data_IF_160867335514
#
_entry.id   IF_160867335514
#
_cell.length_a   1.000
_cell.length_b   1.000
_cell.length_c   1.000
_cell.angle_alpha   90.00
_cell.angle_beta   90.00
_cell.angle_gamma   90.00
#
_symmetry.space_group_name_H-M   'P 1'
#
loop_
_entity.id
_entity.type
_entity.pdbx_description
1 polymer ?
#
# COMPACT_ATOMS: atom_id res chain seq x y z
N UNK A 1 -3.68 13.43 6.00
CA UNK A 1 -4.02 13.01 4.47
C UNK A 1 -5.36 12.44 4.19
N UNK A 2 -6.38 12.94 4.43
CA UNK A 2 -7.90 12.10 4.48
C UNK A 2 -9.06 12.88 3.80
N UNK A 3 -8.38 13.87 3.10
CA UNK A 3 -9.09 14.58 1.87
C UNK A 3 -9.43 14.07 0.35
N UNK A 4 -7.89 13.61 0.07
CA UNK A 4 -7.30 13.06 -1.42
C UNK A 4 -7.82 12.13 -1.69
N UNK A 5 -8.17 11.03 -0.52
CA UNK A 5 -8.79 9.76 -0.23
C UNK A 5 -10.63 9.92 -0.86
N UNK A 6 -10.93 10.90 -0.44
CA UNK A 6 -12.72 10.90 -0.90
C UNK A 6 -12.69 11.60 -1.69
N UNK A 7 -11.84 12.46 -3.02
CA UNK A 7 -12.00 12.58 -3.60
C UNK A 7 -11.56 12.04 -4.98
N UNK A 8 -11.14 10.26 -4.79
CA UNK A 8 -10.87 9.38 -5.60
C UNK A 8 -11.81 8.09 -5.57
N UNK A 9 -12.50 8.47 -4.58
CA UNK A 9 -13.71 7.92 -4.31
C UNK A 9 -14.83 7.48 -4.83
N UNK A 10 -14.97 8.86 -5.65
CA UNK A 10 -15.99 9.25 -6.59
C UNK A 10 -15.64 8.15 -8.16
N UNK A 11 -16.54 8.02 -8.84
CA UNK A 11 -16.38 6.79 -9.93
C UNK A 11 -15.90 7.09 -11.07
N UNK A 12 -15.77 8.61 -11.43
CA UNK A 12 -14.52 8.89 -12.89
C UNK A 12 -13.16 9.17 -11.97
N UNK A 13 -13.11 8.96 -10.29
CA UNK A 13 -12.29 10.15 -9.67
C UNK A 13 -11.57 8.43 -9.23
N UNK A 14 -12.26 6.74 -9.66
CA UNK A 14 -11.52 5.75 -9.00
C UNK A 14 -10.58 5.03 -10.88
N UNK A 15 -11.45 5.45 -11.54
CA UNK A 15 -11.11 5.22 -12.89
C UNK A 15 -9.54 6.10 -13.12
N UNK A 16 -9.62 7.23 -12.52
CA UNK A 16 -8.29 8.41 -13.12
C UNK A 16 -7.13 8.07 -12.11
N UNK A 17 -7.61 7.45 -10.79
CA UNK A 17 -6.63 7.19 -9.99
C UNK A 17 -5.96 5.80 -10.58
N UNK A 18 -6.55 4.83 -10.87
CA UNK A 18 -6.23 3.27 -11.44
C UNK A 18 -5.16 3.70 -12.56
N UNK A 19 -5.47 4.54 -13.91
CA UNK A 19 -5.24 4.95 -14.32
C UNK A 19 -3.32 5.28 -13.86
N UNK A 20 -3.20 5.97 -13.56
CA UNK A 20 -2.22 6.56 -12.75
C UNK A 20 -1.51 6.19 -11.90
N UNK A 21 -1.78 4.90 -11.32
CA UNK A 21 -1.13 4.22 -10.24
C UNK A 21 -0.53 3.20 -11.52
N UNK A 22 -1.36 2.76 -12.50
CA UNK A 22 -0.75 1.59 -13.22
C UNK A 22 0.44 2.64 -14.67
N UNK A 23 0.45 3.59 -14.89
CA UNK A 23 1.11 4.58 -16.06
C UNK A 23 2.72 4.72 -14.67
N UNK A 24 2.56 5.05 -13.61
CA UNK A 24 3.15 4.98 -12.76
C UNK A 24 4.40 3.64 -12.24
N UNK A 25 3.25 2.46 -12.00
CA UNK A 25 3.99 1.21 -12.19
C UNK A 25 4.70 0.53 -12.97
N UNK A 26 4.08 0.99 -14.58
CA UNK A 26 4.76 1.10 -16.05
C UNK A 26 5.89 1.78 -16.03
N UNK A 27 6.18 2.79 -15.48
CA UNK A 27 7.02 3.65 -15.29
C UNK A 27 8.95 2.91 -14.18
N UNK A 28 8.11 2.81 -13.69
CA UNK A 28 9.07 2.33 -12.20
C UNK A 28 9.60 0.87 -12.67
N UNK A 29 8.64 -0.05 -13.34
CA UNK A 29 9.03 -1.36 -14.08
C UNK A 29 10.20 -1.59 -15.42
N UNK A 30 10.05 -0.63 -15.74
CA UNK A 30 11.01 -0.26 -16.97
C UNK A 30 12.53 0.27 -16.65
N UNK A 31 13.61 -1.21 -17.12
CA UNK A 31 14.55 -2.20 -16.79
C UNK A 31 15.65 -0.70 -16.75
N UNK A 32 15.70 0.53 -17.23
CA UNK A 32 16.18 1.70 -16.98
C UNK A 32 16.42 2.29 -15.53
N UNK A 33 14.57 2.56 -14.68
CA UNK A 33 14.62 2.24 -13.76
C UNK A 33 15.33 1.56 -12.52
N UNK A 34 14.64 0.56 -12.76
CA UNK A 34 14.87 -0.92 -12.36
C UNK A 34 16.05 -1.17 -12.10
N UNK A 35 17.30 -0.94 -12.72
CA UNK A 35 18.62 -1.52 -12.57
C UNK A 35 19.41 -0.11 -11.58
N UNK A 36 18.51 0.69 -11.32
CA UNK A 36 18.93 1.93 -10.30
C UNK A 36 19.18 1.06 -9.31
N UNK A 37 20.58 1.05 -8.21
CA UNK A 37 20.33 0.43 -6.94
C UNK A 37 19.73 1.34 -6.11
N UNK A 38 18.85 1.10 -5.29
CA UNK A 38 18.14 1.56 -4.50
C UNK A 38 19.40 1.10 -3.12
N UNK A 39 19.33 2.01 -2.46
CA UNK A 39 20.07 2.53 -1.30
C UNK A 39 19.93 0.75 0.03
N UNK A 40 20.54 -0.02 0.23
CA UNK A 40 20.86 -1.23 0.97
C UNK A 40 19.81 -0.74 2.00
N UNK A 41 20.26 0.80 3.06
CA UNK A 41 20.16 0.53 4.13
C UNK A 41 18.26 0.86 4.15
N UNK A 42 18.14 1.48 3.08
CA UNK A 42 16.11 1.81 2.51
C UNK A 42 16.25 0.04 2.45
N UNK A 43 16.55 -0.97 2.01
CA UNK A 43 16.16 -2.38 1.31
C UNK A 43 15.76 -2.91 2.53
N UNK A 44 16.78 -2.92 3.70
CA UNK A 44 16.52 -3.41 4.71
C UNK A 44 15.53 -2.67 6.10
N UNK A 45 15.29 -1.49 6.36
CA UNK A 45 14.39 -0.93 6.45
C UNK A 45 12.82 -1.64 6.04
N UNK A 46 12.81 -1.49 4.98
CA UNK A 46 11.50 -1.71 4.35
C UNK A 46 11.44 -3.37 4.72
N UNK A 47 12.14 -4.49 4.38
CA UNK A 47 12.41 -5.49 4.88
C UNK A 47 12.10 -6.06 6.37
N UNK A 48 12.32 -5.03 6.92
CA UNK A 48 12.17 -5.10 8.71
C UNK A 48 10.66 -5.28 9.21
N UNK A 49 10.29 -3.83 7.94
CA UNK A 49 8.69 -3.08 8.33
C UNK A 49 7.82 -4.58 7.88
N UNK A 50 8.46 -5.16 6.36
CA UNK A 50 7.42 -6.08 6.14
C UNK A 50 7.66 -7.14 6.79
N UNK A 51 8.41 -7.70 7.88
CA UNK A 51 8.60 -8.72 8.05
C UNK A 51 7.84 -8.58 9.76
N UNK A 52 7.39 -7.53 10.28
CA UNK A 52 6.62 -7.36 11.53
C UNK A 52 5.45 -8.03 11.22
N UNK A 53 4.87 -8.98 11.97
CA UNK A 53 3.84 -9.42 12.32
C UNK A 53 2.86 -8.28 12.12
N UNK A 54 1.78 -7.99 11.19
CA UNK A 54 0.35 -7.81 11.19
C UNK A 54 -0.14 -7.69 12.12
N UNK A 55 -0.20 -6.61 13.63
CA UNK A 55 -0.67 -6.87 14.51
C UNK A 55 -1.94 -7.83 14.72
N UNK A 56 -1.55 -8.77 15.79
CA UNK A 56 -2.62 -9.79 15.86
C UNK A 56 -4.34 -9.26 15.94
N UNK A 57 -4.67 -7.74 16.79
CA UNK A 57 -5.59 -7.10 17.21
C UNK A 57 -5.11 -5.98 17.15
N UNK A 58 -5.86 -4.71 16.06
CA UNK A 58 -6.19 -3.60 16.85
C UNK A 58 -7.50 -3.18 16.84
N UNK A 59 -8.69 -4.64 16.38
CA UNK A 59 -10.24 -4.34 16.68
C UNK A 59 -10.54 -5.53 17.60
N UNK A 60 -11.51 -5.36 18.68
CA UNK A 60 -11.31 -5.33 20.22
C UNK A 60 -12.46 -6.99 19.60
N UNK A 61 -12.14 -8.48 20.23
CA UNK A 61 -13.09 -9.23 20.28
C UNK A 61 -14.59 -9.08 20.70
N UNK A 62 -14.90 -9.08 19.26
CA UNK A 62 -16.42 -8.72 18.88
C UNK A 62 -16.85 -9.63 20.40
N UNK A 63 -17.95 -8.91 21.28
CA UNK A 63 -18.46 -9.31 22.01
C UNK A 63 -19.83 -10.44 21.66
N UNK A 64 -20.08 -10.21 20.49
CA UNK A 64 -21.15 -11.81 19.79
C UNK A 64 -20.20 -12.83 19.19
N UNK A 65 -18.54 -12.88 19.61
CA UNK A 65 -17.92 -13.58 18.95
C UNK A 65 -18.08 -15.59 19.91
N UNK A 66 -18.39 -15.20 21.50
CA UNK A 66 -18.54 -15.74 22.58
C UNK A 66 -19.67 -16.51 22.38
N UNK A 67 -20.75 -16.84 21.66
CA UNK A 67 -21.82 -17.59 21.80
C UNK A 67 -21.67 -18.48 21.01
N UNK A 68 -21.22 -19.58 21.04
CA UNK A 68 -20.87 -21.13 20.71
C UNK A 68 -20.93 -22.10 21.44
#
# INVERSE_FOLDING_TARGET
MGRRLQIWRSGDGERRWLSMLVDAMEEVSRPEIRKIPCDPRIVIALRAQLARPASPYPYGISKFSLRN
#
